data_IF_918250858252
#
_entry.id   IF_918250858252
#
_cell.length_a   1.000
_cell.length_b   1.000
_cell.length_c   1.000
_cell.angle_alpha   90.00
_cell.angle_beta   90.00
_cell.angle_gamma   90.00
#
_symmetry.space_group_name_H-M   'P 1'
#
loop_
_entity.id
_entity.type
_entity.pdbx_description
1 polymer ?
#
# COMPACT_ATOMS: atom_id res chain seq x y z
N UNK A 1 -24.84 -12.30 -9.83
CA UNK A 1 -24.17 -11.42 -10.74
C UNK A 1 -23.98 -10.04 -10.55
N UNK A 2 -22.50 -9.36 -10.12
CA UNK A 2 -22.21 -8.54 -10.00
C UNK A 2 -20.63 -8.72 -9.21
N UNK A 3 -19.61 -8.55 -10.14
CA UNK A 3 -19.06 -7.35 -11.07
C UNK A 3 -17.65 -7.67 -10.87
N UNK A 4 -16.67 -7.89 -12.18
CA UNK A 4 -15.38 -7.86 -10.91
C UNK A 4 -14.65 -6.33 -11.19
N UNK A 5 -14.46 -6.33 -10.18
CA UNK A 5 -13.28 -4.63 -10.14
C UNK A 5 -12.26 -5.30 -9.88
N UNK A 6 -11.51 -6.06 -10.30
CA UNK A 6 -10.33 -6.26 -10.59
C UNK A 6 -9.89 -4.23 -11.73
N UNK A 7 -8.95 -3.99 -10.55
CA UNK A 7 -8.58 -2.80 -11.72
C UNK A 7 -7.87 -3.15 -12.52
N UNK A 8 -8.54 -2.24 -13.89
CA UNK A 8 -7.35 -2.73 -15.30
C UNK A 8 -6.08 -2.23 -15.67
N UNK A 9 -5.54 -3.40 -15.57
CA UNK A 9 -3.63 -3.06 -15.84
C UNK A 9 -3.56 -1.95 -16.37
N UNK A 10 -3.47 -0.84 -15.91
CA UNK A 10 -2.79 0.60 -16.09
C UNK A 10 -1.47 0.11 -17.59
N UNK A 11 -0.57 -0.75 -16.91
CA UNK A 11 0.80 -0.09 -17.91
C UNK A 11 0.81 -2.44 -18.32
N UNK A 12 1.42 -2.49 -19.30
CA UNK A 12 2.08 -3.43 -19.66
C UNK A 12 2.76 -4.28 -18.79
N UNK A 13 3.96 -3.74 -18.20
CA UNK A 13 4.62 -4.29 -17.37
C UNK A 13 4.09 -4.30 -16.05
N UNK A 14 2.96 -4.39 -15.53
CA UNK A 14 2.96 -4.72 -13.85
C UNK A 14 2.90 -6.01 -13.42
N UNK A 15 3.49 -5.91 -12.38
CA UNK A 15 3.91 -6.77 -11.34
C UNK A 15 2.54 -7.75 -10.93
N UNK A 16 2.32 -8.94 -11.02
CA UNK A 16 1.16 -9.52 -10.69
C UNK A 16 1.34 -9.64 -9.21
N UNK A 17 0.56 -9.58 -8.28
CA UNK A 17 0.46 -9.50 -6.74
C UNK A 17 -0.91 -10.17 -6.63
N UNK A 18 -0.68 -10.94 -5.70
CA UNK A 18 -1.94 -11.46 -4.92
C UNK A 18 -1.69 -11.28 -3.18
N UNK A 19 -2.95 -12.00 -2.61
CA UNK A 19 -3.33 -11.92 -1.39
C UNK A 19 -2.30 -13.40 -0.89
N UNK A 20 -2.13 -14.38 -0.98
CA UNK A 20 -0.93 -15.88 -1.29
C UNK A 20 0.44 -14.97 -0.88
N UNK A 21 0.79 -14.21 -1.82
CA UNK A 21 2.32 -13.53 -2.60
C UNK A 21 2.30 -12.79 -0.84
N UNK A 22 1.38 -11.89 -0.58
CA UNK A 22 1.53 -10.82 0.66
C UNK A 22 1.77 -11.58 1.88
N UNK A 23 0.60 -12.53 2.13
CA UNK A 23 1.21 -13.55 3.48
C UNK A 23 2.52 -14.13 3.17
N UNK A 24 3.09 -14.65 2.09
CA UNK A 24 4.25 -15.51 2.14
C UNK A 24 5.51 -14.50 2.43
N UNK A 25 5.27 -13.22 2.15
CA UNK A 25 6.30 -12.18 2.01
C UNK A 25 5.98 -12.21 3.35
N UNK A 26 5.20 -11.85 4.44
CA UNK A 26 4.93 -11.68 5.55
C UNK A 26 5.83 -12.28 6.57
N UNK A 27 4.98 -14.12 6.15
CA UNK A 27 5.53 -14.79 6.99
C UNK A 27 7.46 -15.19 7.14
N UNK A 28 7.94 -14.73 5.71
CA UNK A 28 9.44 -14.29 5.92
C UNK A 28 10.14 -13.11 6.55
N UNK A 29 9.30 -12.15 6.18
CA UNK A 29 10.02 -11.15 6.87
C UNK A 29 9.08 -10.67 8.23
N UNK A 30 7.67 -10.78 8.42
CA UNK A 30 7.24 -10.25 9.44
C UNK A 30 5.98 -11.46 10.05
N UNK A 31 6.51 -12.66 10.84
CA UNK A 31 5.65 -13.56 11.17
C UNK A 31 4.60 -13.50 11.88
N UNK A 32 4.79 -12.23 12.96
CA UNK A 32 3.41 -11.75 13.94
C UNK A 32 2.59 -11.37 13.15
N UNK A 33 2.72 -10.56 12.05
CA UNK A 33 1.58 -9.48 10.94
C UNK A 33 1.14 -10.63 10.02
N UNK A 34 1.72 -12.01 9.82
CA UNK A 34 1.49 -12.91 8.85
C UNK A 34 0.32 -13.86 9.31
N UNK A 35 -0.26 -13.21 10.58
CA UNK A 35 -2.27 -14.12 10.78
C UNK A 35 -3.48 -13.06 10.67
N UNK A 36 -2.54 -12.25 10.28
CA UNK A 36 -3.59 -11.23 10.54
C UNK A 36 -4.17 -11.05 8.92
N UNK A 37 -6.03 -10.28 8.69
CA UNK A 37 -6.69 -10.55 7.26
C UNK A 37 -5.94 -9.58 6.35
N UNK A 38 -5.88 -10.44 5.57
CA UNK A 38 -5.44 -9.60 4.51
C UNK A 38 -6.45 -9.58 3.04
N UNK A 39 -6.38 -7.96 2.48
CA UNK A 39 -7.74 -7.53 1.70
C UNK A 39 -7.00 -6.99 0.79
N UNK A 40 -6.97 -7.33 -0.49
CA UNK A 40 -6.72 -6.52 -1.37
C UNK A 40 -7.71 -5.05 -1.50
N UNK A 41 -6.91 -4.00 -1.76
CA UNK A 41 -8.09 -2.74 -1.69
C UNK A 41 -7.53 -1.84 -3.13
N UNK A 42 -8.70 -1.81 -3.79
CA UNK A 42 -9.30 -1.59 -5.04
C UNK A 42 -8.81 -0.83 -5.04
N UNK A 43 -7.25 -0.03 -5.16
CA UNK A 43 -6.80 0.94 -6.00
C UNK A 43 -6.87 1.97 -7.50
N UNK A 44 -7.01 2.52 -7.62
CA UNK A 44 -6.55 2.85 -8.78
C UNK A 44 -4.95 3.41 -8.73
N UNK A 45 -4.21 3.19 -8.38
CA UNK A 45 -2.86 3.22 -8.31
C UNK A 45 -1.69 2.74 -9.04
N UNK A 46 -0.65 3.70 -9.82
CA UNK A 46 -0.42 3.09 -11.14
C UNK A 46 1.42 2.60 -10.35
N UNK A 47 1.40 3.17 -8.80
CA UNK A 47 2.64 2.59 -8.40
C UNK A 47 2.71 1.40 -7.32
N UNK A 48 1.43 1.33 -7.09
CA UNK A 48 1.58 0.21 -5.56
C UNK A 48 0.31 -0.48 -5.95
N UNK A 49 0.35 -1.95 -5.86
CA UNK A 49 -1.05 -2.88 -5.35
C UNK A 49 -0.87 -2.78 -3.88
N UNK A 50 -1.93 -1.87 -3.31
CA UNK A 50 -2.37 -2.18 -1.65
C UNK A 50 -3.15 -3.36 -1.31
N UNK A 51 -2.80 -3.81 -0.33
CA UNK A 51 -3.08 -4.93 0.52
C UNK A 51 -4.07 -4.02 2.23
N UNK A 52 -5.04 -4.02 2.46
CA UNK A 52 -5.61 -3.73 4.09
C UNK A 52 -4.65 -4.70 4.34
N UNK A 53 -4.05 -5.06 5.73
CA UNK A 53 -3.87 -5.69 6.57
C UNK A 53 -3.93 -5.63 8.38
N UNK A 54 -5.08 -6.25 8.70
CA UNK A 54 -6.01 -6.13 9.71
C UNK A 54 -6.53 -5.05 9.39
N UNK A 55 -7.08 -3.74 10.49
CA UNK A 55 -7.38 -2.86 10.71
C UNK A 55 -6.32 -1.58 10.89
N UNK A 56 -5.51 -1.36 10.91
CA UNK A 56 -4.34 -0.34 11.03
C UNK A 56 -3.12 -0.68 10.15
N UNK A 57 -2.76 -1.67 9.03
CA UNK A 57 -1.79 -1.51 8.64
C UNK A 57 -2.47 -1.61 6.75
N UNK A 58 -1.40 -1.15 5.99
CA UNK A 58 -1.33 -1.70 4.61
C UNK A 58 0.21 -2.14 4.24
N UNK A 59 0.09 -3.55 3.18
CA UNK A 59 1.35 -3.50 2.49
C UNK A 59 1.26 -2.85 1.59
N UNK A 60 1.95 -2.59 1.05
CA UNK A 60 2.35 -1.90 -0.54
C UNK A 60 3.40 -2.20 -1.48
N UNK A 61 3.01 -2.96 -2.24
CA UNK A 61 3.81 -3.41 -3.48
C UNK A 61 4.20 -2.89 -4.53
N UNK A 62 4.97 -2.64 -5.06
CA UNK A 62 5.57 -1.71 -6.02
C UNK A 62 4.69 -2.76 -7.35
N UNK A 63 4.00 -2.09 -8.29
CA UNK A 63 3.54 -2.48 -9.71
C UNK A 63 4.65 -2.63 -10.72
N UNK A 64 5.52 -2.06 -10.50
CA UNK A 64 6.59 -1.63 -11.11
C UNK A 64 8.06 -1.63 -10.74
N UNK A 65 9.24 -2.02 -11.59
CA UNK A 65 10.46 -1.95 -10.58
C UNK A 65 10.61 -0.46 -10.68
N UNK A 66 10.50 0.51 -11.74
CA UNK A 66 10.63 2.10 -11.25
C UNK A 66 9.47 2.71 -9.95
N UNK A 67 8.87 1.62 -9.71
CA UNK A 67 7.95 2.54 -8.48
C UNK A 67 8.67 2.40 -6.74
N UNK A 68 10.00 1.16 -7.27
CA UNK A 68 10.32 0.88 -5.41
C UNK A 68 11.38 2.31 -5.05
N UNK A 69 11.67 3.57 -5.44
CA UNK A 69 12.41 4.58 -5.15
C UNK A 69 11.24 5.14 -3.97
N UNK A 70 10.17 4.93 -4.32
CA UNK A 70 9.14 5.74 -3.27
C UNK A 70 8.98 5.06 -2.06
N UNK A 71 9.74 4.28 -1.63
CA UNK A 71 9.58 3.40 -0.48
C UNK A 71 10.48 4.23 -0.10
N UNK A 72 11.95 4.87 -0.12
CA UNK A 72 12.95 4.83 0.07
C UNK A 72 13.00 6.39 0.70
N UNK A 73 11.96 7.51 -0.61
CA UNK A 73 11.87 8.02 -0.20
C UNK A 73 11.16 8.95 1.31
N UNK A 74 10.01 7.70 1.29
CA UNK A 74 8.91 7.91 2.30
C UNK A 74 9.66 7.90 3.54
N UNK A 75 10.22 6.82 3.83
CA UNK A 75 11.26 6.34 4.81
C UNK A 75 11.74 7.21 4.84
N UNK A 76 12.77 8.09 4.18
CA UNK A 76 13.37 9.32 4.96
C UNK A 76 12.75 10.22 5.13
N UNK A 77 11.37 10.68 4.48
CA UNK A 77 11.06 12.22 4.58
C UNK A 77 10.00 12.33 5.25
N UNK A 78 8.47 11.22 5.55
CA UNK A 78 7.86 11.43 6.10
C UNK A 78 7.48 11.29 7.31
N UNK A 79 8.66 10.89 8.12
CA UNK A 79 9.22 11.35 9.62
C UNK A 79 9.38 12.65 9.68
N UNK A 80 10.14 13.06 8.82
CA UNK A 80 10.69 14.75 8.86
C UNK A 80 9.33 15.73 8.77
N UNK A 81 8.53 15.12 7.98
CA UNK A 81 6.91 16.44 7.67
C UNK A 81 6.35 15.92 8.70
N UNK A 82 6.06 15.14 9.56
CA UNK A 82 5.17 14.46 10.24
C UNK A 82 4.34 15.36 11.57
N UNK A 83 6.06 16.10 12.21
CA UNK A 83 5.48 16.70 13.30
C UNK A 83 5.40 18.20 12.89
N UNK A 84 5.68 18.70 11.38
CA UNK A 84 5.07 19.67 10.69
C UNK A 84 3.64 19.76 10.22
N UNK A 85 3.05 18.69 9.95
CA UNK A 85 1.53 18.98 9.08
C UNK A 85 0.50 18.93 9.95
N UNK A 86 -0.76 19.34 9.34
CA UNK A 86 -1.87 19.24 10.83
C UNK A 86 -2.84 18.35 11.09
N UNK A 87 -2.79 17.31 9.82
CA UNK A 87 -3.15 16.11 9.33
C UNK A 87 -2.47 15.22 9.24
N UNK A 88 -2.86 13.85 9.37
CA UNK A 88 -2.05 12.63 9.45
C UNK A 88 -1.50 12.04 8.26
N UNK A 89 0.04 11.60 7.98
CA UNK A 89 -0.02 11.72 6.78
C UNK A 89 1.00 9.96 6.57
N UNK A 90 0.94 9.12 5.76
CA UNK A 90 1.44 8.20 5.81
C UNK A 90 3.28 7.82 6.79
N UNK A 91 2.95 6.49 7.19
CA UNK A 91 3.80 6.18 8.35
C UNK A 91 4.43 5.15 7.41
N UNK A 92 5.69 5.00 7.03
CA UNK A 92 6.38 4.00 6.79
C UNK A 92 6.22 2.72 8.08
N UNK A 93 6.13 1.79 8.70
CA UNK A 93 6.09 1.56 9.76
C UNK A 93 7.39 0.31 9.96
N UNK A 94 7.26 -0.74 8.35
CA UNK A 94 8.18 -1.46 8.54
C UNK A 94 8.57 -1.36 6.82
N UNK A 95 9.93 -2.01 6.73
CA UNK A 95 10.10 -1.97 4.71
C UNK A 95 10.72 -3.68 4.54
N UNK A 96 10.25 -4.29 3.85
CA UNK A 96 10.68 -5.82 3.60
C UNK A 96 11.29 -5.78 2.42
N UNK A 97 12.43 -6.84 2.29
CA UNK A 97 13.63 -6.74 1.48
C UNK A 97 12.81 -7.98 0.59
N UNK A 98 13.55 -7.68 -0.84
CA UNK A 98 13.07 -9.03 -1.79
C UNK A 98 13.41 -10.15 -1.12
N UNK A 99 12.52 -11.15 -2.05
CA UNK A 99 12.35 -12.40 -1.65
C UNK A 99 12.54 -13.57 -2.68
N UNK A 100 13.35 -14.08 -2.75
CA UNK A 100 13.48 -15.21 -3.72
C UNK A 100 12.50 -16.46 -3.89
N UNK A 101 12.57 -16.37 -5.27
CA UNK A 101 11.82 -17.70 -5.64
C UNK A 101 12.11 -18.80 -4.93
N UNK A 102 11.01 -19.80 -4.68
CA UNK A 102 10.90 -20.80 -3.86
C UNK A 102 10.28 -22.10 -5.04
N UNK A 103 10.72 -23.45 -4.62
CA UNK A 103 9.65 -24.18 -5.48
C UNK A 103 7.91 -24.21 -4.95
N UNK A 104 8.03 -23.97 -3.76
CA UNK A 104 6.53 -23.03 -3.47
C UNK A 104 5.86 -21.94 -4.07
N UNK A 105 6.80 -20.86 -3.83
CA UNK A 105 6.24 -19.37 -4.57
C UNK A 105 7.26 -18.76 -5.45
N UNK A 106 6.57 -17.91 -5.98
CA UNK A 106 7.72 -17.18 -7.62
C UNK A 106 8.45 -15.91 -6.73
N UNK A 107 8.63 -15.73 -5.20
CA UNK A 107 9.22 -14.96 -4.73
C UNK A 107 8.73 -13.19 -5.09
N UNK A 108 9.56 -12.16 -4.72
CA UNK A 108 9.25 -10.97 -5.04
C UNK A 108 10.46 -9.90 -5.14
N UNK A 109 11.34 -9.93 -6.33
CA UNK A 109 12.08 -9.32 -6.24
C UNK A 109 12.76 -7.41 -5.65
N UNK A 110 11.59 -7.09 -5.33
CA UNK A 110 11.61 -5.40 -5.02
C UNK A 110 11.26 -5.57 -3.49
N UNK A 111 11.96 -4.47 -3.01
CA UNK A 111 11.54 -3.47 -1.68
C UNK A 111 10.09 -3.62 -1.89
N UNK A 112 9.42 -3.62 -0.95
CA UNK A 112 8.27 -3.12 -0.35
C UNK A 112 8.07 -2.73 1.18
N UNK A 113 6.58 -2.15 1.47
CA UNK A 113 6.38 -1.40 2.49
C UNK A 113 4.86 -1.58 3.20
N UNK A 114 5.22 -1.82 4.36
CA UNK A 114 3.98 -1.76 5.01
C UNK A 114 3.93 -0.14 5.81
N UNK A 115 2.70 -0.01 5.96
CA UNK A 115 2.79 1.45 6.02
C UNK A 115 0.83 1.26 7.50
N UNK A 116 0.97 2.47 8.33
CA UNK A 116 -0.03 2.75 8.96
C UNK A 116 -1.16 3.01 7.96
N UNK A 117 -2.21 2.68 8.40
CA UNK A 117 -3.56 2.80 7.25
C UNK A 117 -3.95 4.35 7.74
N UNK A 118 -4.86 5.26 7.18
CA UNK A 118 -5.56 5.88 7.67
C UNK A 118 -7.26 5.89 7.13
N UNK A 119 -7.28 5.94 8.05
CA UNK A 119 -9.31 5.72 8.35
C UNK A 119 -9.76 6.90 7.38
N UNK A 120 -10.71 6.77 6.27
CA UNK A 120 -10.88 7.95 5.71
C UNK A 120 -11.54 7.30 4.24
N UNK A 121 -12.19 8.66 3.47
CA UNK A 121 -12.72 7.88 2.06
C UNK A 121 -11.86 9.15 1.35
N UNK A 122 -11.76 8.85 0.07
CA UNK A 122 -11.27 9.84 -0.66
C UNK A 122 -12.04 10.87 -0.97
N UNK A 123 -11.54 12.18 -1.02
CA UNK A 123 -12.73 13.39 -0.98
C UNK A 123 -12.85 13.84 -2.48
N UNK A 124 -14.16 13.71 -3.07
CA UNK A 124 -14.87 14.11 -3.99
C UNK A 124 -15.24 15.56 -4.02
N UNK A 125 -15.21 15.95 -5.58
CA UNK A 125 -15.89 17.39 -5.82
C UNK A 125 -17.34 17.20 -5.28
N UNK A 126 -18.19 16.03 -5.05
CA UNK A 126 -19.59 16.46 -4.65
C UNK A 126 -19.78 16.86 -3.31
N UNK A 127 -18.42 15.92 -2.44
CA UNK A 127 -18.12 16.41 -0.99
C UNK A 127 -17.54 17.21 -0.20
N UNK A 128 -17.16 18.14 -1.11
CA UNK A 128 -16.73 19.47 -0.87
C UNK A 128 -17.57 19.82 -0.10
N UNK A 129 -17.54 20.44 1.05
CA UNK A 129 -17.91 21.84 1.40
C UNK A 129 -17.85 22.67 1.05
N UNK A 130 -18.47 23.89 1.10
CA UNK A 130 -17.79 25.21 0.45
C UNK A 130 -16.43 25.83 1.63
N UNK A 131 -15.27 25.98 1.13
CA UNK A 131 -14.47 25.80 2.14
C UNK A 131 -14.62 27.83 2.47
N UNK A 132 -14.91 28.30 2.29
CA UNK A 132 -15.43 29.70 2.52
C UNK A 132 -16.91 29.92 3.74
N UNK A 133 -17.28 28.71 3.63
CA UNK A 133 -18.66 29.04 4.72
C UNK A 133 -18.28 28.65 5.98
N UNK A 134 -16.98 27.74 6.71
CA UNK A 134 -16.98 27.33 7.76
C UNK A 134 -15.32 28.42 8.63
N UNK A 135 -15.34 29.47 8.38
CA UNK A 135 -14.65 30.24 8.68
C UNK A 135 -15.22 31.77 9.08
N UNK A 136 -16.02 31.32 10.28
CA UNK A 136 -16.82 32.27 11.23
C UNK A 136 -16.56 31.64 13.16
#
# INVERSE_FOLDING_TARGET
MAGREQSARLHADEIVSDVALVRHLLMDRFPDLASLPIRRFASSGTDNAIYRLGDDLAVRLPLRPGATAQLSSDARWLPVLAPHLPLAIPEVVAMGDPVEATSSHPGFAWPWGIYRWIDGDAVTLAGLADPLHDAA
#
